data_IF_690267476420
#
_entry.id   IF_690267476420
#
_cell.length_a   1.000
_cell.length_b   1.000
_cell.length_c   1.000
_cell.angle_alpha   90.00
_cell.angle_beta   90.00
_cell.angle_gamma   90.00
#
_symmetry.space_group_name_H-M   'P 1'
#
loop_
_entity.id
_entity.type
_entity.pdbx_description
1 polymer ?
#
# COMPACT_ATOMS: atom_id res chain seq x y z
N UNK A 1 7.46 1.79 8.00
CA UNK A 1 7.67 2.34 7.13
C UNK A 1 6.08 2.41 5.87
N UNK A 2 6.11 3.26 5.36
CA UNK A 2 4.88 2.83 4.62
C UNK A 2 5.28 2.96 3.24
N UNK A 3 4.82 1.70 2.60
CA UNK A 3 5.09 1.26 1.46
C UNK A 3 3.96 1.47 0.20
N UNK A 4 3.31 -0.04 -0.44
CA UNK A 4 2.64 0.27 -1.08
C UNK A 4 2.30 -1.42 -1.33
N UNK A 5 1.06 -2.20 -1.60
CA UNK A 5 0.78 -3.27 -2.31
C UNK A 5 1.93 -3.24 -3.90
N UNK A 6 1.94 -2.50 -4.61
CA UNK A 6 3.17 -2.84 -5.15
C UNK A 6 4.57 -2.88 -5.16
N UNK A 7 4.67 -2.82 -3.87
CA UNK A 7 5.95 -3.71 -3.47
C UNK A 7 5.97 -5.08 -2.95
N UNK A 8 4.85 -5.60 -3.26
CA UNK A 8 4.63 -6.67 -3.55
C UNK A 8 4.53 -7.47 -4.76
N UNK A 9 3.58 -7.15 -5.48
CA UNK A 9 3.27 -7.24 -6.85
C UNK A 9 3.47 -5.79 -7.92
N UNK A 10 3.50 -6.60 -9.08
CA UNK A 10 3.48 -5.03 -10.11
C UNK A 10 2.42 -5.02 -11.11
N UNK A 11 2.46 -4.03 -11.33
CA UNK A 11 1.40 -3.27 -12.37
C UNK A 11 2.25 -3.23 -13.73
N UNK A 12 1.61 -3.26 -14.97
CA UNK A 12 2.45 -2.44 -16.21
C UNK A 12 2.12 -1.28 -16.02
N UNK A 13 3.28 -0.13 -16.56
CA UNK A 13 3.68 1.00 -16.84
C UNK A 13 3.84 1.66 -15.43
N UNK A 14 4.30 0.74 -14.25
CA UNK A 14 4.63 1.14 -13.01
C UNK A 14 6.29 0.87 -12.85
N UNK A 15 6.92 0.67 -13.95
CA UNK A 15 7.96 0.28 -13.28
C UNK A 15 9.28 0.97 -12.00
N UNK A 16 9.29 2.40 -12.72
CA UNK A 16 10.15 2.96 -11.56
C UNK A 16 9.23 2.89 -10.26
N UNK A 17 8.42 2.93 -10.00
CA UNK A 17 7.10 3.29 -8.84
C UNK A 17 7.37 1.74 -8.03
N UNK A 18 6.75 0.42 -8.89
CA UNK A 18 7.69 -0.62 -8.50
C UNK A 18 8.48 -1.38 -7.91
N UNK A 19 10.14 -0.44 -8.78
CA UNK A 19 11.24 -1.05 -8.52
C UNK A 19 11.57 -0.30 -6.89
N UNK A 20 11.19 1.38 -7.13
CA UNK A 20 10.91 1.54 -5.63
C UNK A 20 10.29 0.96 -3.97
N UNK A 21 8.95 0.81 -4.74
CA UNK A 21 8.27 0.15 -3.10
C UNK A 21 9.05 -0.99 -3.20
N UNK A 22 9.83 -2.02 -4.18
CA UNK A 22 10.09 -3.16 -3.95
C UNK A 22 11.54 -3.07 -2.91
N UNK A 23 12.15 -1.99 -3.14
CA UNK A 23 13.49 -1.47 -2.47
C UNK A 23 13.43 -1.30 -1.17
N UNK A 24 11.66 -0.87 -0.89
CA UNK A 24 11.93 -0.14 0.49
C UNK A 24 11.31 -1.44 1.24
N UNK A 25 10.77 -2.86 0.63
CA UNK A 25 10.82 -3.81 1.54
C UNK A 25 11.82 -4.52 2.04
N UNK A 26 13.05 -4.39 1.36
CA UNK A 26 14.38 -5.32 0.88
C UNK A 26 14.86 -3.91 2.39
N UNK A 27 14.87 -2.60 2.41
CA UNK A 27 15.40 -2.00 3.14
C UNK A 27 14.24 -2.45 4.58
N UNK A 28 13.06 -2.41 4.53
CA UNK A 28 12.88 -2.83 5.94
C UNK A 28 13.21 -4.19 6.19
N UNK A 29 13.39 -5.36 5.69
CA UNK A 29 14.27 -6.52 6.29
C UNK A 29 15.61 -6.07 7.19
N UNK A 30 16.23 -5.60 6.40
CA UNK A 30 17.26 -4.71 6.42
C UNK A 30 17.85 -4.47 7.77
N UNK A 31 16.95 -2.96 8.20
CA UNK A 31 16.77 -2.48 9.21
C UNK A 31 16.15 -3.39 10.31
N UNK A 32 15.24 -4.16 10.30
CA UNK A 32 14.53 -4.98 11.09
C UNK A 32 15.90 -6.18 11.83
N UNK A 33 16.74 -6.23 11.31
CA UNK A 33 17.55 -7.35 11.32
C UNK A 33 18.82 -6.67 12.40
N UNK A 34 19.12 -4.96 11.97
CA UNK A 34 19.92 -4.43 12.15
C UNK A 34 19.65 -3.57 13.53
N UNK A 35 18.38 -3.66 13.70
CA UNK A 35 17.88 -2.48 15.15
C UNK A 35 17.47 -3.84 15.84
N UNK A 36 17.56 -5.01 15.79
CA UNK A 36 17.35 -5.76 16.52
C UNK A 36 17.72 -5.74 18.19
N UNK A 37 18.73 -5.91 18.25
CA UNK A 37 19.74 -5.60 19.28
C UNK A 37 19.65 -4.46 20.21
N UNK A 38 18.79 -2.89 19.49
CA UNK A 38 18.79 -1.99 20.04
C UNK A 38 17.14 -1.80 20.34
N UNK A 39 16.46 -3.30 20.25
CA UNK A 39 15.03 -2.99 20.37
C UNK A 39 13.97 -2.25 19.86
N UNK A 40 14.45 -1.99 18.29
CA UNK A 40 14.20 -1.27 17.32
C UNK A 40 13.39 -2.25 16.47
N UNK A 41 12.26 -1.68 16.40
CA UNK A 41 11.27 -2.95 15.45
C UNK A 41 10.75 -2.18 14.24
N UNK A 42 10.95 -2.88 12.62
CA UNK A 42 10.64 -2.42 11.71
C UNK A 42 10.18 -2.76 10.81
N UNK A 43 8.87 -2.09 10.55
CA UNK A 43 7.58 -2.74 9.92
C UNK A 43 7.61 -2.09 8.93
N UNK A 44 6.87 -2.65 7.27
CA UNK A 44 6.05 -2.06 6.03
C UNK A 44 4.54 -2.22 5.91
N UNK A 45 3.67 -0.91 6.07
CA UNK A 45 2.28 -1.26 6.07
C UNK A 45 2.09 -1.03 4.25
N UNK A 46 1.86 -1.62 3.92
CA UNK A 46 1.32 -2.10 2.32
C UNK A 46 0.34 -1.59 2.01
N UNK A 47 -0.60 -0.91 1.73
CA UNK A 47 -1.57 -0.14 1.35
C UNK A 47 -1.78 -0.61 -0.38
N UNK A 48 -2.89 -0.90 -0.36
CA UNK A 48 -3.66 -0.64 -1.57
C UNK A 48 -3.85 0.96 -2.12
N UNK A 49 -5.40 0.64 -2.90
CA UNK A 49 -5.15 2.69 -3.17
C UNK A 49 -6.18 2.85 -1.97
N UNK A 50 -5.48 4.22 -1.38
CA UNK A 50 -6.14 5.12 -0.33
C UNK A 50 -6.85 6.17 -0.85
N UNK A 51 -7.72 6.77 -0.06
CA UNK A 51 -8.44 7.94 -0.98
C UNK A 51 -8.14 8.86 -0.25
N UNK A 52 -7.16 9.46 -1.11
CA UNK A 52 -6.17 10.71 -1.27
C UNK A 52 -6.49 11.95 -2.13
N UNK A 53 -6.15 13.09 -1.96
CA UNK A 53 -5.97 13.99 -3.40
C UNK A 53 -5.60 13.35 -4.52
N UNK A 54 -4.40 12.79 -4.46
CA UNK A 54 -3.38 12.16 -5.49
C UNK A 54 -4.63 11.17 -6.50
N UNK A 55 -4.96 10.17 -5.40
CA UNK A 55 -5.69 9.08 -5.46
C UNK A 55 -6.99 9.71 -6.71
N UNK A 56 -7.85 10.65 -6.09
CA UNK A 56 -8.36 11.40 -6.83
C UNK A 56 -8.70 12.15 -7.82
N UNK A 57 -7.51 12.63 -8.06
CA UNK A 57 -7.07 13.30 -8.86
C UNK A 57 -6.66 12.43 -10.22
N UNK A 58 -5.90 11.37 -9.68
CA UNK A 58 -5.87 10.31 -10.99
C UNK A 58 -6.89 9.56 -11.48
N UNK A 59 -8.33 9.38 -10.74
CA UNK A 59 -9.49 8.88 -10.96
C UNK A 59 -10.15 10.09 -12.26
N UNK A 60 -9.68 11.46 -12.05
CA UNK A 60 -10.47 12.54 -12.92
C UNK A 60 -9.92 12.22 -14.30
N UNK A 61 -8.11 12.07 -14.28
CA UNK A 61 -7.36 12.47 -15.09
C UNK A 61 -7.57 11.19 -15.93
N UNK A 62 -7.77 10.15 -15.69
CA UNK A 62 -8.26 9.17 -16.39
C UNK A 62 -9.70 8.75 -16.82
N UNK A 63 -10.61 9.53 -16.27
CA UNK A 63 -11.81 9.68 -16.66
C UNK A 63 -11.44 10.43 -18.31
N UNK A 64 -10.89 11.96 -18.10
CA UNK A 64 -10.70 12.56 -18.67
C UNK A 64 -10.72 12.04 -20.46
N UNK A 65 -9.17 11.28 -19.63
CA UNK A 65 -8.21 10.94 -20.95
C UNK A 65 -9.13 9.35 -22.08
N UNK A 66 -9.76 9.30 -20.98
CA UNK A 66 -10.35 8.10 -21.69
C UNK A 66 -12.36 8.13 -22.30
N UNK A 67 -12.62 9.16 -21.88
CA UNK A 67 -14.04 9.56 -22.33
C UNK A 67 -15.03 8.71 -21.12
N UNK A 68 -14.46 8.28 -19.96
CA UNK A 68 -15.46 7.97 -18.79
C UNK A 68 -16.18 8.42 -17.80
N UNK A 69 -16.81 7.94 -17.28
CA UNK A 69 -17.60 8.50 -16.27
C UNK A 69 -16.76 8.14 -14.84
N UNK A 70 -15.76 9.31 -13.84
CA UNK A 70 -15.79 8.81 -13.01
C UNK A 70 -15.67 7.85 -12.36
N UNK A 71 -16.90 7.12 -11.80
CA UNK A 71 -17.75 5.76 -11.03
C UNK A 71 -17.20 4.67 -12.55
N UNK A 72 -16.68 4.41 -13.48
CA UNK A 72 -16.69 3.29 -14.09
C UNK A 72 -15.14 3.38 -14.05
N UNK A 73 -14.36 4.38 -14.50
CA UNK A 73 -12.42 4.48 -14.02
C UNK A 73 -12.79 3.59 -12.56
N UNK A 74 -13.33 4.27 -11.43
CA UNK A 74 -12.89 3.85 -10.25
C UNK A 74 -13.48 2.19 -9.84
N UNK A 75 -14.39 1.60 -10.43
CA UNK A 75 -14.51 0.47 -10.31
C UNK A 75 -13.60 -0.67 -11.23
N UNK A 76 -13.70 -0.06 -12.56
CA UNK A 76 -13.07 -1.24 -13.81
C UNK A 76 -11.28 -0.82 -14.10
N UNK A 77 -11.22 -0.06 -13.15
CA UNK A 77 -9.40 0.15 -13.50
C UNK A 77 -8.96 0.34 -11.96
N UNK A 78 -9.22 1.18 -11.34
CA UNK A 78 -8.69 1.37 -10.20
C UNK A 78 -8.92 0.25 -9.02
N UNK A 79 -10.69 -0.08 -9.01
CA UNK A 79 -10.54 -0.67 -8.35
C UNK A 79 -10.72 -2.70 -8.74
N UNK A 80 -9.96 -2.63 -9.59
CA UNK A 80 -10.36 -3.93 -10.44
C UNK A 80 -9.96 -5.06 -9.89
N UNK A 81 -8.54 -4.51 -9.46
CA UNK A 81 -7.68 -6.26 -8.86
C UNK A 81 -8.30 -6.29 -7.40
N UNK A 82 -9.06 -5.63 -6.47
CA UNK A 82 -9.44 -5.83 -5.29
C UNK A 82 -10.76 -7.10 -5.42
N UNK A 83 -10.88 -7.04 -4.69
CA UNK A 83 -11.89 -7.89 -3.67
C UNK A 83 -12.76 -7.39 -3.31
N UNK A 84 -12.59 -6.63 -2.28
CA UNK A 84 -13.90 -5.33 -1.87
C UNK A 84 -13.51 -3.97 -2.49
N UNK A 85 -14.47 -3.85 -3.06
CA UNK A 85 -14.57 -2.90 -4.06
C UNK A 85 -14.57 -1.11 -3.15
N UNK A 86 -14.01 -0.93 -2.46
CA UNK A 86 -13.76 0.60 -2.42
C UNK A 86 -12.54 1.02 -2.40
N UNK A 87 -12.22 2.39 -1.88
CA UNK A 87 -10.95 2.92 -1.50
C UNK A 87 -10.46 3.16 0.24
N UNK A 88 -9.79 2.60 0.44
CA UNK A 88 -9.25 2.44 1.68
C UNK A 88 -8.84 3.44 2.54
N UNK A 89 -9.63 4.30 3.82
CA UNK A 89 -9.62 5.41 3.95
C UNK A 89 -8.50 5.62 4.75
N UNK A 90 -7.38 7.09 4.74
CA UNK A 90 -6.63 7.45 5.50
C UNK A 90 -6.54 7.18 7.00
N UNK A 91 -8.00 6.58 7.94
CA UNK A 91 -8.24 6.43 9.14
C UNK A 91 -7.65 5.55 9.36
N UNK A 92 -7.89 4.28 8.63
CA UNK A 92 -7.96 3.11 8.23
C UNK A 92 -6.27 2.94 8.60
N UNK A 93 -5.59 3.60 7.52
CA UNK A 93 -3.76 3.61 7.60
C UNK A 93 -3.40 3.65 8.74
N UNK A 94 -4.06 5.09 9.43
CA UNK A 94 -3.73 5.37 10.98
C UNK A 94 -3.81 4.30 12.23
N UNK A 95 -4.80 3.90 11.94
CA UNK A 95 -5.21 2.97 13.09
C UNK A 95 -4.27 1.57 13.18
N UNK A 96 -3.99 1.09 11.73
CA UNK A 96 -3.37 -0.05 12.06
C UNK A 96 -1.25 0.78 12.35
N UNK A 97 -1.07 1.90 11.47
CA UNK A 97 0.04 2.30 12.48
C UNK A 97 0.04 2.69 13.74
N UNK A 98 -0.46 3.01 14.45
CA UNK A 98 -0.93 3.15 15.68
C UNK A 98 -0.89 2.19 16.39
N UNK A 99 -1.09 0.72 16.16
CA UNK A 99 -1.27 -0.83 16.50
C UNK A 99 0.50 -0.71 16.29
N UNK A 100 0.90 -0.95 15.48
CA UNK A 100 2.25 -1.13 14.90
C UNK A 100 3.24 -0.75 15.40
N UNK A 101 2.90 0.69 16.10
CA UNK A 101 3.86 1.76 16.35
C UNK A 101 3.66 1.44 18.46
N UNK A 102 2.79 0.65 18.64
CA UNK A 102 2.35 0.26 19.94
C UNK A 102 3.18 -1.04 20.30
N UNK A 103 2.69 -1.66 21.53
CA UNK A 103 3.43 -2.71 22.66
C UNK A 103 3.58 -3.95 21.60
N UNK A 104 2.32 -4.34 20.99
CA UNK A 104 2.19 -5.26 19.72
C UNK A 104 2.70 -5.73 18.52
N UNK A 105 3.28 -4.10 17.83
CA UNK A 105 4.13 -3.65 16.55
C UNK A 105 5.45 -4.54 16.74
N UNK A 106 5.62 -5.22 17.64
CA UNK A 106 7.43 -5.19 17.86
C UNK A 106 7.31 -6.62 17.07
N UNK A 107 5.94 -7.86 17.50
CA UNK A 107 6.04 -9.09 16.48
C UNK A 107 5.75 -8.96 14.92
N UNK A 108 5.88 -7.93 14.42
CA UNK A 108 5.84 -7.93 12.68
C UNK A 108 7.05 -7.12 12.49
N UNK A 109 8.29 -7.17 13.24
CA UNK A 109 9.62 -6.55 12.63
C UNK A 109 9.84 -7.44 11.24
N UNK A 110 10.31 -6.71 10.30
CA UNK A 110 10.28 -7.25 9.15
C UNK A 110 9.76 -7.66 8.21
N UNK A 111 8.11 -8.12 8.39
CA UNK A 111 7.16 -8.03 7.64
C UNK A 111 6.56 -7.10 6.97
N UNK A 112 6.03 -7.36 5.68
CA UNK A 112 5.01 -6.86 5.12
C UNK A 112 3.47 -6.66 5.51
N UNK A 113 3.06 -5.75 5.79
CA UNK A 113 1.42 -6.04 6.57
C UNK A 113 0.70 -5.11 5.54
N UNK A 114 -0.36 -5.73 4.76
CA UNK A 114 -1.22 -5.84 3.60
C UNK A 114 -2.23 -4.83 4.22
N UNK A 115 -2.44 -3.80 3.63
CA UNK A 115 -3.97 -3.49 3.48
C UNK A 115 -4.32 -3.11 1.88
N UNK A 116 -4.78 -4.60 1.54
CA UNK A 116 -5.27 -4.52 0.27
C UNK A 116 -6.21 -4.93 -0.16
N UNK A 117 -7.25 -5.32 0.65
CA UNK A 117 -8.31 -5.81 0.30
C UNK A 117 -8.82 -6.89 -0.32
N UNK A 118 -7.69 -7.66 -0.33
CA UNK A 118 -7.70 -9.28 -0.94
C UNK A 118 -7.05 -8.88 -2.53
N UNK A 119 -6.30 -7.50 -2.81
CA UNK A 119 -5.77 -7.23 -4.49
C UNK A 119 -4.16 -8.62 -4.04
N UNK A 120 -3.34 -9.59 -3.07
CA UNK A 120 -3.00 -10.27 -2.97
C UNK A 120 -3.03 -11.62 -3.02
N UNK A 121 -4.31 -11.86 -2.45
CA UNK A 121 -4.91 -13.31 -2.32
C UNK A 121 -5.50 -13.94 -2.96
N UNK A 122 -4.15 -13.82 -4.87
CA UNK A 122 -4.85 -14.75 -5.82
C UNK A 122 -3.45 -15.04 -6.03
#
# INVERSE_FOLDING_TARGET
MIASVHGLVASPFKAAYVSAKHGVLGLVKTLALEGAEDDISVTAVCPAYVRTPLVEKQISDQARAHGLAEERVLEEVILAPHAVKRLIEPSEVARLVGFLAGPGGAAFTGAPVTMDQGWTAR
#
